data_IF_686741188812
#
_entry.id   IF_686741188812
#
_cell.length_a   1.000
_cell.length_b   1.000
_cell.length_c   1.000
_cell.angle_alpha   90.00
_cell.angle_beta   90.00
_cell.angle_gamma   90.00
#
_symmetry.space_group_name_H-M   'P 1'
#
loop_
_entity.id
_entity.type
_entity.pdbx_description
1 polymer ?
#
# COMPACT_ATOMS: atom_id res chain seq x y z
N UNK A 1 -19.74 -3.78 -12.14
CA UNK A 1 -18.71 -3.27 -12.69
C UNK A 1 -18.25 -1.73 -12.74
N UNK A 2 -18.46 -1.01 -12.74
CA UNK A 2 -18.06 0.34 -12.63
C UNK A 2 -17.81 0.81 -10.72
N UNK A 3 -18.52 0.62 -9.70
CA UNK A 3 -18.76 0.33 -8.79
C UNK A 3 -17.73 -0.43 -7.83
N UNK A 4 -17.60 -1.64 -8.69
CA UNK A 4 -16.15 -2.44 -8.04
C UNK A 4 -15.11 -2.00 -8.46
N UNK A 5 -14.68 -1.26 -9.99
CA UNK A 5 -13.63 -0.49 -9.82
C UNK A 5 -13.19 0.58 -9.05
N UNK A 6 -14.23 1.38 -8.99
CA UNK A 6 -14.26 2.48 -8.00
C UNK A 6 -13.97 1.82 -6.29
N UNK A 7 -14.13 1.18 -6.07
CA UNK A 7 -14.10 0.81 -4.78
C UNK A 7 -12.31 -0.23 -4.80
N UNK A 8 -12.21 -0.95 -5.94
CA UNK A 8 -11.23 -1.35 -5.96
C UNK A 8 -9.65 -0.19 -6.08
N UNK A 9 -9.81 0.87 -6.67
CA UNK A 9 -8.74 1.64 -6.74
C UNK A 9 -8.93 2.62 -5.24
N UNK A 10 -9.66 2.72 -4.86
CA UNK A 10 -10.05 3.58 -3.52
C UNK A 10 -9.22 2.77 -2.48
N UNK A 11 -9.56 1.41 -2.57
CA UNK A 11 -8.88 0.56 -1.39
C UNK A 11 -7.99 0.13 -1.72
N UNK A 12 -6.71 -0.04 -2.72
CA UNK A 12 -5.60 0.41 -3.12
C UNK A 12 -5.08 2.28 -2.73
N UNK A 13 -5.42 2.77 -3.14
CA UNK A 13 -4.95 4.44 -2.27
C UNK A 13 -4.81 4.37 -0.98
N UNK A 14 -5.79 4.05 -0.59
CA UNK A 14 -6.31 4.22 1.46
C UNK A 14 -5.06 2.71 1.71
N UNK A 15 -4.95 1.83 1.43
CA UNK A 15 -4.43 0.83 1.89
C UNK A 15 -2.38 1.27 1.63
N UNK A 16 -2.31 2.24 0.16
CA UNK A 16 -0.96 2.67 -0.27
C UNK A 16 -0.93 3.74 1.14
N UNK A 17 -1.88 4.66 1.55
CA UNK A 17 -1.45 5.44 2.57
C UNK A 17 -0.99 5.38 4.01
N UNK A 18 -2.00 4.15 4.11
CA UNK A 18 -1.97 3.59 5.60
C UNK A 18 -0.52 3.12 5.41
N UNK A 19 0.54 2.30 4.67
CA UNK A 19 1.30 1.40 4.22
C UNK A 19 2.51 3.09 3.94
N UNK A 20 2.54 3.60 3.61
CA UNK A 20 3.17 4.98 3.40
C UNK A 20 3.25 5.10 5.27
N UNK A 21 2.69 5.47 5.75
CA UNK A 21 2.62 6.19 7.02
C UNK A 21 3.03 5.82 8.07
N UNK A 22 3.23 3.81 8.36
CA UNK A 22 3.56 2.89 8.86
C UNK A 22 4.69 2.96 8.84
N UNK A 23 6.11 2.88 7.64
CA UNK A 23 7.21 3.44 7.47
C UNK A 23 7.59 4.57 7.13
N UNK A 24 7.01 5.76 7.74
CA UNK A 24 6.98 7.28 7.24
C UNK A 24 7.54 7.36 9.01
N UNK A 25 6.26 7.04 9.88
CA UNK A 25 6.39 7.60 11.54
C UNK A 25 7.50 6.93 12.15
N UNK A 26 8.43 5.93 11.30
CA UNK A 26 9.32 5.35 12.32
C UNK A 26 10.79 5.99 13.15
N UNK A 27 11.12 7.12 12.02
CA UNK A 27 11.77 7.87 13.31
C UNK A 27 11.37 8.42 14.56
N UNK A 28 9.86 8.90 14.21
CA UNK A 28 8.82 9.25 16.05
C UNK A 28 8.68 8.43 16.44
N UNK A 29 8.30 7.41 15.98
CA UNK A 29 7.81 5.61 17.16
C UNK A 29 9.28 5.14 18.03
N UNK A 30 10.42 5.40 17.03
CA UNK A 30 11.56 4.82 17.49
C UNK A 30 12.21 5.53 18.67
N UNK A 31 12.11 7.01 18.49
CA UNK A 31 12.36 7.60 19.86
C UNK A 31 11.67 6.70 21.11
N UNK A 32 10.72 6.47 21.04
CA UNK A 32 9.95 5.76 22.62
C UNK A 32 9.87 4.68 22.34
N UNK A 33 9.68 3.85 21.63
CA UNK A 33 9.77 2.28 21.29
C UNK A 33 10.54 1.49 20.02
N UNK A 34 11.57 1.43 20.34
CA UNK A 34 12.61 0.58 19.42
C UNK A 34 11.91 -0.92 18.48
N UNK A 35 11.30 -1.51 19.72
CA UNK A 35 10.63 -2.90 18.99
C UNK A 35 9.04 -2.61 18.02
N UNK A 36 8.49 -1.35 19.03
CA UNK A 36 7.25 -1.06 17.91
C UNK A 36 7.33 -0.45 16.80
N UNK A 37 8.15 0.32 16.29
CA UNK A 37 9.18 1.02 15.18
C UNK A 37 9.56 0.05 14.05
N UNK A 38 10.51 -1.16 14.60
CA UNK A 38 11.36 -1.94 13.54
C UNK A 38 9.47 -2.98 13.27
N UNK A 39 8.65 -3.02 14.15
CA UNK A 39 7.44 -3.77 14.06
C UNK A 39 6.56 -3.07 12.85
N UNK A 40 6.14 -1.94 13.06
CA UNK A 40 5.86 -0.94 12.11
C UNK A 40 6.83 -1.10 10.98
N UNK A 41 7.52 -0.91 10.85
CA UNK A 41 8.48 -0.66 9.62
C UNK A 41 7.89 -2.63 8.63
N UNK A 42 8.28 -3.77 9.52
CA UNK A 42 7.90 -4.75 8.85
C UNK A 42 6.33 -4.96 8.32
N UNK A 43 5.49 -4.47 8.97
CA UNK A 43 4.49 -4.22 8.76
C UNK A 43 3.76 -3.51 7.50
N UNK A 44 4.77 -2.46 7.43
CA UNK A 44 4.65 -1.69 6.26
C UNK A 44 5.04 -1.87 4.91
N UNK A 45 6.42 -2.53 4.82
CA UNK A 45 6.70 -3.49 3.92
C UNK A 45 5.75 -4.98 4.00
N UNK A 46 5.18 -5.11 4.58
CA UNK A 46 4.04 -6.32 4.30
C UNK A 46 3.17 -5.71 3.49
N UNK A 47 2.35 -4.67 4.14
CA UNK A 47 1.50 -3.95 2.94
C UNK A 47 1.43 -3.98 2.24
N UNK A 48 2.30 -3.17 1.64
CA UNK A 48 3.37 -2.70 0.28
C UNK A 48 3.39 -4.09 -0.59
N UNK A 49 3.95 -5.35 -0.23
CA UNK A 49 4.14 -6.66 -0.49
C UNK A 49 2.64 -6.93 -1.24
N UNK A 50 1.79 -7.42 -0.28
CA UNK A 50 0.72 -7.29 -0.97
C UNK A 50 -0.20 -6.24 -1.70
N UNK A 51 -0.17 -5.10 -1.34
CA UNK A 51 -0.69 -4.44 -2.35
C UNK A 51 0.11 -4.46 -3.71
N UNK A 52 1.47 -4.51 -3.92
CA UNK A 52 2.43 -4.91 -5.52
C UNK A 52 0.99 -6.66 -5.57
N UNK A 53 0.95 -7.86 -5.00
CA UNK A 53 0.77 -8.89 -5.06
C UNK A 53 -0.91 -8.61 -5.73
N UNK A 54 -1.63 -7.44 -5.03
CA UNK A 54 -2.79 -7.50 -5.41
C UNK A 54 -3.23 -6.37 -6.74
N UNK A 55 -2.21 -5.63 -6.77
CA UNK A 55 -2.24 -5.32 -8.04
C UNK A 55 -1.97 -5.78 -9.48
N UNK A 56 -0.71 -6.39 -9.29
CA UNK A 56 -0.60 -7.57 -9.90
C UNK A 56 -1.39 -8.73 -11.02
N UNK A 57 -2.00 -9.10 -9.80
CA UNK A 57 -3.21 -9.92 -9.18
C UNK A 57 -4.45 -9.66 -10.26
N UNK A 58 -4.64 -8.40 -10.06
CA UNK A 58 -6.06 -8.03 -10.85
C UNK A 58 -5.70 -7.76 -12.11
N UNK A 59 -5.77 -8.51 -12.87
CA UNK A 59 -5.80 -8.04 -14.95
C UNK A 59 -6.77 -6.81 -14.72
N UNK A 60 -7.64 -6.22 -14.56
CA UNK A 60 -8.24 -4.86 -14.58
C UNK A 60 -7.45 -3.61 -14.36
N UNK A 61 -7.23 -3.69 -12.64
CA UNK A 61 -6.05 -2.84 -12.32
C UNK A 61 -4.71 -2.70 -13.01
N UNK A 62 -4.00 -3.81 -13.29
CA UNK A 62 -3.15 -4.10 -13.62
C UNK A 62 -3.38 -3.53 -15.40
N UNK A 63 -3.43 -3.59 -16.42
CA UNK A 63 -4.34 -3.29 -17.64
C UNK A 63 -4.45 -1.31 -17.24
N UNK A 64 -4.90 -0.85 -15.98
CA UNK A 64 -5.63 0.17 -15.96
C UNK A 64 -3.86 1.04 -15.76
N UNK A 65 -3.28 0.57 -14.42
CA UNK A 65 -2.04 1.21 -14.30
C UNK A 65 -0.63 1.27 -15.45
N UNK A 66 -0.62 -0.43 -16.22
CA UNK A 66 0.38 -0.28 -17.14
C UNK A 66 -0.28 0.83 -18.71
N UNK A 67 -1.36 1.10 -18.78
CA UNK A 67 -2.02 2.12 -19.81
C UNK A 67 -1.75 3.08 -19.78
N UNK A 68 -2.15 3.90 -18.63
CA UNK A 68 -2.53 4.78 -17.83
C UNK A 68 -1.40 5.72 -17.18
N UNK A 69 -0.90 4.83 -16.27
CA UNK A 69 0.06 5.26 -15.45
C UNK A 69 1.75 5.40 -15.63
N UNK A 70 1.85 4.78 -16.79
CA UNK A 70 3.79 4.65 -17.29
C UNK A 70 4.08 5.69 -18.62
N UNK A 71 2.58 6.39 -19.00
CA UNK A 71 2.86 6.96 -20.17
C UNK A 71 2.63 8.74 -19.96
#
# INVERSE_FOLDING_TARGET
MIFETLTGQLSVVITLAFGTLLIVLYPLINKENKYFAWFSVVMGVIVFLLLIWFTFGNEVIREQILRYGLH
#
